data_IF_112389205771
#
_entry.id   IF_112389205771
#
_cell.length_a   1.000
_cell.length_b   1.000
_cell.length_c   1.000
_cell.angle_alpha   90.00
_cell.angle_beta   90.00
_cell.angle_gamma   90.00
#
_symmetry.space_group_name_H-M   'P 1'
#
loop_
_entity.id
_entity.type
_entity.pdbx_description
1 polymer ?
#
# COMPACT_ATOMS: atom_id res chain seq x y z
N UNK A 1 5.43 11.64 4.52
CA UNK A 1 4.71 10.10 4.65
C UNK A 1 5.81 9.00 3.71
N UNK A 2 6.24 7.87 4.85
CA UNK A 2 6.91 6.71 3.99
C UNK A 2 5.30 6.15 3.16
N UNK A 3 5.20 5.79 1.78
CA UNK A 3 4.73 5.21 0.87
C UNK A 3 5.45 3.66 0.15
N UNK A 4 4.63 2.71 0.55
CA UNK A 4 4.96 1.44 0.08
C UNK A 4 4.27 1.06 -1.04
N UNK A 5 4.57 0.13 -2.19
CA UNK A 5 4.10 -0.31 -2.71
C UNK A 5 4.47 -1.50 -2.82
N UNK A 6 3.16 -2.82 -2.35
CA UNK A 6 3.65 -3.78 -1.87
C UNK A 6 3.94 -4.68 -3.42
N UNK A 7 3.18 -4.58 -4.19
CA UNK A 7 3.23 -5.66 -5.50
C UNK A 7 3.00 -5.08 -6.99
N UNK A 8 3.61 -5.09 -7.80
CA UNK A 8 3.86 -4.67 -8.60
C UNK A 8 2.69 -4.36 -9.62
N UNK A 9 2.45 -3.19 -9.96
CA UNK A 9 1.14 -2.67 -10.42
C UNK A 9 1.36 -2.82 -11.85
N UNK A 10 2.28 -3.45 -12.79
CA UNK A 10 2.40 -3.95 -14.36
C UNK A 10 2.25 -2.65 -15.08
N UNK A 11 2.98 -1.62 -14.65
CA UNK A 11 3.20 -0.71 -15.60
C UNK A 11 4.52 -0.32 -15.80
N UNK A 12 4.69 0.17 -16.93
CA UNK A 12 6.81 0.69 -17.19
C UNK A 12 7.29 1.14 -16.16
N UNK A 13 8.86 1.29 -15.67
CA UNK A 13 9.42 1.78 -15.18
C UNK A 13 9.28 3.34 -15.08
N UNK A 14 9.41 3.65 -16.47
CA UNK A 14 8.87 4.94 -16.58
C UNK A 14 8.09 6.10 -16.27
N UNK A 15 6.87 4.97 -16.62
CA UNK A 15 5.35 5.30 -15.75
C UNK A 15 5.44 5.20 -14.42
N UNK A 16 6.25 4.54 -13.70
CA UNK A 16 6.09 4.65 -12.89
C UNK A 16 7.10 5.70 -11.99
N UNK A 17 7.75 5.75 -12.31
CA UNK A 17 8.87 6.88 -11.98
C UNK A 17 8.08 8.55 -12.01
N UNK A 18 7.53 8.73 -13.52
CA UNK A 18 6.99 9.51 -13.65
C UNK A 18 5.28 9.68 -12.56
N UNK A 19 5.01 8.82 -11.83
CA UNK A 19 3.70 8.93 -10.42
C UNK A 19 4.33 9.54 -9.57
N UNK A 20 5.27 8.50 -9.00
CA UNK A 20 6.24 8.82 -7.97
C UNK A 20 6.75 10.22 -7.83
N UNK A 21 7.33 10.76 -8.93
CA UNK A 21 8.42 12.03 -9.15
C UNK A 21 7.40 13.28 -8.28
N UNK A 22 5.96 13.64 -8.38
CA UNK A 22 5.48 14.76 -7.45
C UNK A 22 5.67 14.29 -6.05
N UNK A 23 5.06 12.89 -5.47
CA UNK A 23 4.99 12.18 -4.53
C UNK A 23 6.82 12.67 -3.40
N UNK A 24 7.64 12.66 -4.29
CA UNK A 24 9.21 12.67 -3.81
C UNK A 24 9.50 14.01 -3.91
N UNK A 25 8.63 15.23 -4.40
CA UNK A 25 9.20 16.33 -4.57
C UNK A 25 8.49 17.10 -3.47
N UNK A 26 7.35 16.56 -3.13
CA UNK A 26 6.20 16.98 -1.72
C UNK A 26 7.49 16.31 -0.66
N UNK A 27 7.86 15.57 -0.71
CA UNK A 27 8.67 15.68 0.71
C UNK A 27 8.42 14.21 1.18
N UNK A 28 7.55 13.23 0.47
CA UNK A 28 7.23 12.11 0.49
C UNK A 28 8.34 10.88 0.53
N UNK A 29 8.49 9.52 0.74
CA UNK A 29 9.44 8.74 0.62
C UNK A 29 8.59 7.53 -0.03
N UNK A 30 9.05 6.86 -0.97
CA UNK A 30 8.73 5.62 -1.85
C UNK A 30 9.32 4.75 -2.45
N UNK A 31 8.65 3.56 -1.64
CA UNK A 31 9.55 2.33 -1.95
C UNK A 31 9.08 1.30 -2.62
N UNK A 32 9.27 0.75 -3.58
CA UNK A 32 8.53 -0.08 -4.27
C UNK A 32 8.95 -1.69 -4.31
N UNK A 33 8.43 -2.68 -3.99
CA UNK A 33 8.14 -4.36 -3.99
C UNK A 33 7.71 -5.09 -4.50
N UNK A 34 8.51 -6.26 -4.95
CA UNK A 34 7.41 -7.42 -5.99
C UNK A 34 6.62 -7.75 -4.56
N UNK A 35 5.43 -8.77 -5.04
CA UNK A 35 5.16 -9.56 -4.10
C UNK A 35 5.82 -10.37 -3.46
N UNK A 36 5.42 -10.91 -2.14
CA UNK A 36 6.19 -11.27 -1.03
C UNK A 36 5.37 -12.40 -0.21
N UNK A 37 5.46 -13.42 0.65
CA UNK A 37 5.03 -13.94 1.73
C UNK A 37 5.39 -12.62 3.17
N UNK A 38 3.70 -13.20 3.52
CA UNK A 38 3.55 -12.46 4.73
C UNK A 38 4.13 -11.80 5.79
N UNK A 39 5.55 -12.81 5.55
CA UNK A 39 6.41 -12.11 6.22
C UNK A 39 7.55 -10.93 5.81
N UNK A 40 7.65 -11.44 5.19
CA UNK A 40 8.42 -10.19 3.87
C UNK A 40 7.72 -9.00 4.25
N UNK A 41 6.50 -9.09 3.57
CA UNK A 41 5.61 -7.91 3.86
C UNK A 41 5.65 -7.11 4.82
N UNK A 42 5.27 -7.84 6.03
CA UNK A 42 5.82 -7.21 7.18
C UNK A 42 6.37 -6.08 7.24
N UNK A 43 7.88 -6.65 6.99
CA UNK A 43 9.15 -6.10 7.28
C UNK A 43 8.97 -4.95 5.91
N UNK A 44 8.29 -4.84 4.76
CA UNK A 44 8.58 -4.17 3.86
C UNK A 44 7.38 -2.99 4.28
N UNK A 45 6.14 -3.00 5.36
CA UNK A 45 5.24 -2.21 5.05
C UNK A 45 5.03 -2.06 6.67
N UNK A 46 5.97 -2.09 7.66
CA UNK A 46 5.57 -2.24 8.59
C UNK A 46 6.29 -0.30 9.81
N UNK A 47 6.46 -0.01 8.64
CA UNK A 47 6.91 1.85 9.08
C UNK A 47 5.87 2.71 7.88
N UNK A 48 5.05 1.98 7.08
CA UNK A 48 4.71 2.49 6.20
C UNK A 48 3.33 3.28 6.74
N UNK A 49 3.17 4.61 6.11
CA UNK A 49 2.15 5.51 5.99
C UNK A 49 0.75 5.29 5.01
N UNK A 50 1.03 4.88 4.38
CA UNK A 50 0.61 4.63 2.56
C UNK A 50 0.81 3.48 2.43
N UNK A 51 0.14 2.65 2.50
CA UNK A 51 0.33 1.08 1.46
C UNK A 51 -0.52 1.24 0.03
N UNK A 52 0.13 1.12 -0.81
CA UNK A 52 -0.43 1.05 -2.16
C UNK A 52 -0.25 -0.89 -2.54
N UNK A 53 -1.55 -0.91 -3.27
CA UNK A 53 -1.48 -2.70 -4.07
C UNK A 53 -2.45 -2.48 -4.95
N UNK A 54 -2.19 -3.57 -5.71
CA UNK A 54 -3.33 -4.35 -7.04
C UNK A 54 -4.46 -5.17 -5.84
N UNK A 55 -4.47 -6.34 -6.53
CA UNK A 55 -5.31 -7.73 -5.91
C UNK A 55 -4.20 -8.49 -4.71
N UNK A 56 -3.30 -8.59 -4.47
CA UNK A 56 -2.72 -9.22 -3.06
C UNK A 56 -3.70 -9.00 -1.90
N UNK A 57 -3.58 -10.37 -1.35
CA UNK A 57 -4.48 -9.92 0.12
C UNK A 57 -3.20 -9.22 1.04
N UNK A 58 -4.63 -8.64 1.55
CA UNK A 58 -3.74 -7.77 2.82
C UNK A 58 -4.72 -7.59 4.25
N UNK A 59 -4.25 -8.93 4.68
CA UNK A 59 -5.21 -9.31 6.14
C UNK A 59 -4.49 -8.65 7.39
N UNK A 60 -5.27 -9.09 8.42
CA UNK A 60 -4.79 -8.70 9.66
C UNK A 60 -3.73 -9.26 10.49
N UNK A 61 -3.17 -10.18 9.74
CA UNK A 61 -1.67 -10.83 10.29
C UNK A 61 -0.76 -9.42 9.63
N UNK A 62 -0.65 -9.15 8.61
CA UNK A 62 0.10 -8.11 7.80
C UNK A 62 0.13 -6.50 8.84
N UNK A 63 -1.61 -6.24 8.56
CA UNK A 63 -1.88 -5.43 9.20
C UNK A 63 -1.48 -4.59 10.68
N UNK A 64 -1.63 -5.75 11.19
CA UNK A 64 -1.46 -5.39 13.01
C UNK A 64 -0.37 -5.09 13.07
N UNK A 65 0.80 -4.85 12.10
CA UNK A 65 2.27 -4.48 12.72
C UNK A 65 2.21 -3.10 11.75
N UNK A 66 1.40 -2.96 10.85
CA UNK A 66 1.70 -1.68 10.43
C UNK A 66 1.24 -0.26 11.41
N UNK A 67 1.75 -0.44 12.38
CA UNK A 67 1.70 0.64 12.92
C UNK A 67 1.05 1.95 13.44
N UNK A 68 1.98 2.85 12.07
CA UNK A 68 1.29 4.10 11.71
C UNK A 68 1.33 4.11 10.55
N UNK A 69 0.23 3.24 9.92
CA UNK A 69 -0.98 2.93 8.71
C UNK A 69 -1.55 4.03 8.26
N UNK A 70 -1.99 4.89 7.61
CA UNK A 70 -3.26 6.03 7.46
C UNK A 70 -3.81 5.72 6.95
N UNK A 71 -3.63 4.58 5.38
CA UNK A 71 -4.07 5.06 4.58
C UNK A 71 -3.97 3.39 3.47
N UNK A 72 -4.70 3.13 2.61
CA UNK A 72 -4.60 1.68 2.07
C UNK A 72 -5.16 2.14 0.44
N UNK A 73 -4.46 2.07 -0.62
CA UNK A 73 -4.04 2.88 -1.81
C UNK A 73 -4.62 1.64 -2.67
N UNK A 74 -5.92 1.24 -3.36
CA UNK A 74 -5.82 -0.30 -3.90
C UNK A 74 -6.07 0.00 -5.17
N UNK A 75 -5.03 -0.22 -6.39
CA UNK A 75 -5.37 0.14 -7.84
C UNK A 75 -6.33 -0.87 -8.37
N UNK A 76 -7.32 -0.98 -7.98
CA UNK A 76 -8.38 -2.41 -8.55
C UNK A 76 -9.67 -1.49 -8.02
N UNK A 77 -10.46 -1.77 -8.63
CA UNK A 77 -12.19 -1.64 -8.21
C UNK A 77 -12.82 -2.35 -7.20
N UNK A 78 -12.36 -3.56 -6.79
CA UNK A 78 -12.52 -4.52 -5.74
C UNK A 78 -11.55 -4.06 -4.36
N UNK A 79 -12.53 -4.22 -3.56
CA UNK A 79 -11.51 -4.33 -2.28
C UNK A 79 -11.65 -5.55 -0.73
N UNK A 80 -12.20 -6.40 -1.60
CA UNK A 80 -12.15 -7.82 -0.83
C UNK A 80 -11.05 -8.29 -0.52
N UNK A 81 -10.23 -7.96 -0.94
CA UNK A 81 -8.73 -9.00 -0.54
C UNK A 81 -7.94 -8.10 0.67
N UNK A 82 -8.39 -6.75 1.06
CA UNK A 82 -8.35 -6.29 2.32
C UNK A 82 -9.46 -6.56 3.12
N UNK A 83 -8.15 -6.08 4.45
CA UNK A 83 -9.18 -6.62 5.68
C UNK A 83 -9.95 -5.02 6.13
N UNK A 84 -11.25 -4.92 5.03
CA UNK A 84 -11.45 -3.43 5.68
C UNK A 84 -12.15 -3.20 6.97
N UNK A 85 -12.60 -4.54 7.70
CA UNK A 85 -13.04 -4.39 9.07
C UNK A 85 -11.65 -3.94 9.83
N UNK A 86 -11.00 -4.01 9.95
CA UNK A 86 -9.88 -4.15 10.92
C UNK A 86 -9.25 -2.20 10.21
N UNK A 87 -9.43 -2.15 8.99
CA UNK A 87 -9.15 -0.58 8.80
C UNK A 87 -9.83 0.19 9.46
N UNK A 88 -11.22 0.13 9.56
CA UNK A 88 -12.39 0.93 9.87
C UNK A 88 -12.16 0.93 11.77
N UNK A 89 -11.60 0.00 12.13
CA UNK A 89 -11.61 -0.22 13.72
C UNK A 89 -10.12 0.83 13.92
N UNK A 90 -9.39 0.30 13.15
CA UNK A 90 -7.93 1.41 13.35
C UNK A 90 -7.68 2.83 12.22
N UNK A 91 -8.72 3.19 12.05
CA UNK A 91 -8.65 4.57 11.55
C UNK A 91 -8.15 4.77 10.70
N UNK A 92 -7.96 3.65 9.92
CA UNK A 92 -7.29 3.48 8.41
C UNK A 92 -7.60 3.75 7.22
N UNK A 93 -7.94 4.21 6.61
CA UNK A 93 -8.58 5.27 4.83
C UNK A 93 -8.45 3.89 4.03
N UNK A 94 -9.38 3.12 3.35
CA UNK A 94 -9.59 2.67 1.96
C UNK A 94 -10.02 2.76 0.60
N UNK A 95 -8.58 3.55 -0.24
CA UNK A 95 -9.20 3.85 -1.31
C UNK A 95 -9.45 3.12 -2.43
N UNK A 96 -9.92 2.97 -3.30
CA UNK A 96 -9.97 2.14 -4.52
C UNK A 96 -9.69 3.05 -5.64
N UNK A 97 -10.02 2.24 -7.27
CA UNK A 97 -9.61 2.56 -8.36
C UNK A 97 -11.17 3.29 -8.55
N UNK A 98 -12.23 2.51 -8.58
CA UNK A 98 -13.37 3.09 -8.43
C UNK A 98 -14.21 4.06 -7.84
N UNK A 99 -13.10 5.00 -6.96
CA UNK A 99 -14.04 6.30 -6.05
C UNK A 99 -12.58 6.68 -5.74
#
# INVERSE_FOLDING_TARGET
MKIVLLESLRVSQEKLDALVQPLLKAGHTFEAYERAAAEQQIQHAQDADVIVLANMPLKRDVLSHCKNLKMIDVAFTGIDHVDTDYAREHGITVCNAAG
#
